data_IF_789284236078
#
_entry.id   IF_789284236078
#
_cell.length_a   1.000
_cell.length_b   1.000
_cell.length_c   1.000
_cell.angle_alpha   90.00
_cell.angle_beta   90.00
_cell.angle_gamma   90.00
#
_symmetry.space_group_name_H-M   'P 1'
#
loop_
_entity.id
_entity.type
_entity.pdbx_description
1 polymer ?
#
# COMPACT_ATOMS: atom_id res chain seq x y z
N UNK A 1 -19.07 5.49 -62.04
CA UNK A 1 -17.40 5.17 -61.16
C UNK A 1 -18.14 3.68 -59.95
N UNK A 2 -18.07 2.96 -60.96
CA UNK A 2 -18.78 1.65 -59.96
C UNK A 2 -17.62 0.97 -59.22
N UNK A 3 -17.69 0.96 -57.86
CA UNK A 3 -16.53 0.85 -56.91
C UNK A 3 -17.63 -0.44 -56.09
N UNK A 4 -17.87 -2.03 -56.82
CA UNK A 4 -18.32 -3.00 -56.09
C UNK A 4 -17.02 -3.66 -54.72
N UNK A 5 -17.28 -3.83 -53.78
CA UNK A 5 -16.93 -4.43 -52.48
C UNK A 5 -17.64 -5.10 -51.68
N UNK A 6 -18.10 -6.10 -51.99
CA UNK A 6 -18.65 -7.25 -51.38
C UNK A 6 -18.06 -7.89 -50.14
N UNK A 7 -17.72 -7.43 -48.60
CA UNK A 7 -16.95 -8.10 -48.06
C UNK A 7 -17.62 -9.74 -47.44
N UNK A 8 -16.27 -10.54 -48.13
CA UNK A 8 -16.72 -11.89 -48.01
C UNK A 8 -16.01 -12.80 -47.03
N UNK A 9 -16.86 -13.15 -45.41
CA UNK A 9 -16.08 -13.61 -44.35
C UNK A 9 -16.21 -14.73 -44.70
N UNK A 10 -14.99 -15.43 -45.43
CA UNK A 10 -14.39 -16.84 -44.97
C UNK A 10 -14.56 -17.44 -43.89
N UNK A 11 -15.16 -18.17 -43.01
CA UNK A 11 -14.92 -18.89 -42.24
C UNK A 11 -13.78 -20.05 -42.82
N UNK A 12 -12.58 -19.81 -42.19
CA UNK A 12 -11.59 -20.81 -42.15
C UNK A 12 -11.32 -21.34 -40.54
N UNK A 13 -11.44 -23.19 -40.98
CA UNK A 13 -11.71 -23.77 -39.99
C UNK A 13 -10.18 -23.82 -39.03
N UNK A 14 -10.51 -24.35 -37.49
CA UNK A 14 -10.00 -24.21 -36.67
C UNK A 14 -9.22 -25.14 -37.07
N UNK A 15 -7.54 -25.40 -37.17
CA UNK A 15 -6.25 -26.37 -36.90
C UNK A 15 -6.15 -25.86 -36.06
N UNK A 16 -6.34 -27.33 -34.78
CA UNK A 16 -5.33 -27.14 -34.14
C UNK A 16 -3.50 -27.37 -34.40
N UNK A 17 -2.80 -26.30 -33.95
CA UNK A 17 -1.65 -26.02 -33.42
C UNK A 17 -1.22 -25.61 -32.15
N UNK A 18 -1.47 -26.21 -31.78
CA UNK A 18 -0.86 -25.68 -29.56
C UNK A 18 0.59 -26.15 -30.29
N UNK A 19 1.26 -24.19 -31.12
CA UNK A 19 2.68 -23.95 -30.53
C UNK A 19 3.11 -23.89 -29.35
N UNK A 20 3.94 -25.11 -28.80
CA UNK A 20 5.14 -24.59 -28.13
C UNK A 20 5.27 -23.65 -27.43
N UNK A 21 4.94 -23.85 -26.08
CA UNK A 21 5.14 -21.88 -25.77
C UNK A 21 6.68 -21.82 -25.51
N UNK A 22 6.86 -21.00 -26.54
CA UNK A 22 8.49 -20.61 -26.37
C UNK A 22 9.06 -20.30 -25.00
N UNK A 23 8.28 -20.17 -23.96
CA UNK A 23 9.01 -19.33 -22.81
C UNK A 23 9.13 -20.80 -21.62
N UNK A 24 8.77 -22.08 -22.07
CA UNK A 24 9.27 -23.58 -21.01
C UNK A 24 10.06 -24.00 -22.21
N UNK A 25 11.18 -23.49 -22.60
CA UNK A 25 12.76 -24.35 -22.73
C UNK A 25 13.37 -24.49 -21.13
N UNK A 26 12.48 -25.40 -20.51
CA UNK A 26 13.45 -25.25 -19.04
C UNK A 26 13.68 -26.71 -19.41
N UNK A 27 15.11 -26.73 -19.77
CA UNK A 27 15.65 -28.57 -19.74
C UNK A 27 15.55 -28.91 -18.66
N UNK A 28 14.84 -30.22 -18.12
CA UNK A 28 14.99 -30.99 -17.21
C UNK A 28 16.53 -31.41 -16.87
N UNK A 29 17.13 -31.57 -17.71
CA UNK A 29 18.79 -32.36 -17.77
C UNK A 29 19.35 -31.00 -16.55
N UNK A 30 19.57 -30.18 -15.99
CA UNK A 30 20.08 -29.14 -14.75
C UNK A 30 19.84 -29.49 -13.92
N UNK A 31 18.86 -30.54 -13.54
CA UNK A 31 18.83 -30.83 -11.82
C UNK A 31 19.65 -31.89 -11.31
N UNK A 32 20.17 -32.31 -12.48
CA UNK A 32 21.04 -33.78 -12.18
C UNK A 32 22.54 -33.65 -11.43
N UNK A 33 22.83 -32.42 -11.78
CA UNK A 33 24.50 -32.31 -11.88
C UNK A 33 25.58 -31.65 -10.19
N UNK A 34 24.35 -31.38 -9.42
CA UNK A 34 24.45 -31.13 -8.01
C UNK A 34 24.53 -32.10 -6.99
N UNK A 35 24.70 -32.80 -6.08
CA UNK A 35 24.61 -33.78 -5.13
C UNK A 35 24.11 -32.74 -4.06
N UNK A 36 24.03 -32.07 -3.60
CA UNK A 36 23.90 -31.67 -2.55
C UNK A 36 22.67 -30.63 -2.59
N UNK A 37 22.06 -30.45 -3.39
CA UNK A 37 20.50 -29.74 -3.24
C UNK A 37 19.21 -30.13 -3.75
N UNK A 38 18.07 -30.62 -2.65
CA UNK A 38 16.84 -31.31 -2.90
C UNK A 38 16.41 -30.66 -3.88
N UNK A 39 16.11 -31.50 -5.29
CA UNK A 39 15.53 -31.20 -6.34
C UNK A 39 14.47 -30.31 -5.84
N UNK A 40 13.60 -30.27 -4.63
CA UNK A 40 12.33 -29.22 -4.70
C UNK A 40 12.76 -27.27 -4.41
N UNK A 41 14.18 -27.58 -3.59
CA UNK A 41 14.97 -26.23 -3.09
C UNK A 41 15.22 -25.84 -4.63
N UNK A 42 15.45 -26.57 -5.84
CA UNK A 42 16.11 -25.97 -7.02
C UNK A 42 14.77 -24.99 -7.89
N UNK A 43 13.72 -26.25 -7.78
CA UNK A 43 12.31 -26.03 -7.95
C UNK A 43 11.75 -24.61 -7.88
N UNK A 44 11.77 -24.51 -6.30
CA UNK A 44 11.30 -23.46 -5.71
C UNK A 44 11.79 -21.78 -6.12
N UNK A 45 13.31 -22.09 -5.37
CA UNK A 45 13.92 -21.30 -6.18
C UNK A 45 14.31 -20.40 -7.67
N UNK A 46 13.95 -21.78 -8.83
CA UNK A 46 13.74 -21.10 -10.41
C UNK A 46 12.43 -20.35 -10.61
N UNK A 47 11.30 -21.17 -9.42
CA UNK A 47 10.13 -20.43 -9.47
C UNK A 47 9.82 -19.33 -8.88
N UNK A 48 11.01 -18.94 -7.80
CA UNK A 48 10.62 -17.45 -6.99
C UNK A 48 11.56 -16.44 -8.09
N UNK A 49 12.14 -17.08 -8.93
CA UNK A 49 13.29 -16.58 -9.73
C UNK A 49 12.61 -15.77 -10.90
N UNK A 50 11.68 -16.44 -11.50
CA UNK A 50 10.71 -16.19 -12.30
C UNK A 50 9.68 -15.39 -12.32
N UNK A 51 9.18 -15.47 -10.69
CA UNK A 51 7.89 -15.10 -9.84
C UNK A 51 8.98 -13.43 -10.26
N UNK A 52 9.90 -13.41 -9.51
CA UNK A 52 10.41 -12.03 -9.21
C UNK A 52 10.81 -11.06 -10.34
N UNK A 53 11.23 -11.83 -11.32
CA UNK A 53 11.65 -11.29 -13.14
C UNK A 53 10.31 -10.89 -13.87
N UNK A 54 8.85 -11.46 -13.78
CA UNK A 54 7.73 -11.28 -14.51
C UNK A 54 6.73 -10.82 -13.50
N UNK A 55 6.64 -10.75 -12.01
CA UNK A 55 5.63 -10.12 -11.50
C UNK A 55 6.49 -8.47 -11.07
N UNK A 56 6.18 -7.73 -11.14
CA UNK A 56 6.65 -6.27 -10.73
C UNK A 56 5.99 -6.24 -8.83
N UNK A 57 6.84 -5.93 -8.23
CA UNK A 57 6.71 -6.42 -6.83
C UNK A 57 6.21 -4.91 -6.47
N UNK A 58 4.93 -4.83 -6.36
CA UNK A 58 4.07 -3.84 -5.39
C UNK A 58 4.63 -3.21 -4.31
N UNK A 59 5.57 -2.53 -4.96
CA UNK A 59 6.04 -1.41 -2.87
C UNK A 59 4.67 -0.95 -2.78
N UNK A 60 4.05 -1.20 -1.43
CA UNK A 60 3.29 -1.00 -1.14
C UNK A 60 3.95 0.54 -0.59
N UNK A 61 2.94 1.97 -0.75
CA UNK A 61 3.50 2.52 -0.46
C UNK A 61 2.69 2.90 0.82
N UNK A 62 3.89 2.95 2.05
CA UNK A 62 3.82 3.11 3.09
C UNK A 62 2.40 4.10 3.59
N UNK A 63 1.47 4.23 3.49
CA UNK A 63 0.32 5.25 3.97
C UNK A 63 0.26 5.26 5.24
N UNK A 64 1.28 5.82 5.55
CA UNK A 64 1.68 6.27 6.94
C UNK A 64 0.84 7.95 6.77
N UNK A 65 0.21 8.20 8.11
CA UNK A 65 -0.39 8.72 8.27
C UNK A 65 0.13 10.09 7.72
N UNK A 66 -0.73 10.59 6.96
CA UNK A 66 -0.52 11.94 6.04
C UNK A 66 -0.58 13.41 6.58
N UNK A 67 -0.44 13.17 8.15
CA UNK A 67 -0.48 14.11 8.87
C UNK A 67 0.40 14.70 9.86
N UNK A 68 0.83 15.86 10.03
CA UNK A 68 2.51 16.30 10.62
C UNK A 68 2.39 16.07 11.53
N UNK A 69 1.22 16.39 12.34
CA UNK A 69 1.49 16.10 14.34
C UNK A 69 1.14 14.61 14.53
N UNK A 70 1.41 13.63 13.40
CA UNK A 70 1.47 12.04 13.93
C UNK A 70 2.51 11.81 14.41
N UNK A 71 2.96 11.51 15.61
CA UNK A 71 4.38 10.86 16.23
C UNK A 71 4.65 10.31 16.94
N UNK A 72 5.67 9.55 17.48
CA UNK A 72 5.80 8.18 17.89
C UNK A 72 4.95 8.04 19.32
N UNK A 73 5.00 8.94 20.35
CA UNK A 73 3.87 9.37 20.89
C UNK A 73 2.60 8.88 20.85
N UNK A 74 2.10 9.34 19.88
CA UNK A 74 0.81 9.19 19.18
C UNK A 74 1.04 7.78 18.65
N UNK A 75 1.93 6.67 18.29
CA UNK A 75 1.63 5.94 17.90
C UNK A 75 1.87 4.31 19.20
N UNK A 76 2.67 4.82 20.06
CA UNK A 76 2.46 4.14 21.27
C UNK A 76 1.40 4.43 22.04
N UNK A 77 0.59 5.20 22.28
CA UNK A 77 -0.94 5.86 22.69
C UNK A 77 -1.69 5.03 21.91
N UNK A 78 -1.66 4.81 21.13
CA UNK A 78 -2.60 4.07 19.94
C UNK A 78 -2.69 2.78 20.03
N UNK A 79 -1.06 2.57 20.02
CA UNK A 79 -1.20 0.36 20.30
C UNK A 79 -1.85 -0.37 21.87
N UNK A 80 -1.28 1.01 22.57
CA UNK A 80 -1.65 0.95 24.17
C UNK A 80 -2.92 0.44 24.63
N UNK A 81 -3.94 1.49 23.49
CA UNK A 81 -4.84 1.61 23.91
C UNK A 81 -5.66 0.65 22.66
N UNK A 82 -5.44 0.53 21.15
CA UNK A 82 -5.70 -0.97 20.98
C UNK A 82 -5.63 -2.51 21.82
N UNK A 83 -4.46 -2.33 22.96
CA UNK A 83 -3.93 -3.86 23.37
C UNK A 83 -5.27 -3.63 24.43
N UNK A 84 -5.11 -2.59 25.49
CA UNK A 84 -6.30 -2.23 26.67
C UNK A 84 -7.65 -2.28 25.93
N UNK A 85 -8.06 -2.39 24.90
CA UNK A 85 -9.76 -2.55 24.48
C UNK A 85 -9.73 -3.89 23.90
N UNK A 86 -9.00 -4.80 23.15
CA UNK A 86 -8.46 -6.21 23.08
C UNK A 86 -9.09 -6.61 24.38
N UNK A 87 -7.98 -6.18 24.83
CA UNK A 87 -8.37 -7.47 26.83
C UNK A 87 -9.50 -7.16 27.14
N UNK A 88 -10.87 -5.63 27.21
CA UNK A 88 -11.68 -5.37 27.61
C UNK A 88 -12.81 -6.08 27.14
N UNK A 89 -12.67 -6.34 25.82
CA UNK A 89 -13.39 -7.06 25.09
C UNK A 89 -13.49 -8.44 24.97
N UNK A 90 -12.33 -9.39 25.11
CA UNK A 90 -12.08 -10.51 25.40
C UNK A 90 -12.05 -10.86 26.96
N UNK A 91 -12.25 -10.01 27.99
CA UNK A 91 -12.41 -10.50 29.22
C UNK A 91 -12.79 -9.65 29.99
N UNK A 92 -14.52 -9.11 29.81
CA UNK A 92 -14.66 -8.27 30.04
C UNK A 92 -15.10 -7.94 32.05
N UNK A 93 -13.75 -7.68 32.74
CA UNK A 93 -14.04 -7.25 34.07
C UNK A 93 -13.93 -6.37 34.17
N UNK A 94 -14.11 -5.66 35.46
CA UNK A 94 -14.03 -4.13 35.92
C UNK A 94 -12.60 -3.49 35.73
N UNK A 95 -11.68 -4.11 36.18
CA UNK A 95 -10.34 -3.43 35.94
C UNK A 95 -9.83 -3.50 34.75
N UNK A 96 -10.55 -4.33 33.82
CA UNK A 96 -9.99 -3.97 32.04
C UNK A 96 -10.89 -3.29 31.83
N UNK A 97 -11.88 -3.04 31.61
CA UNK A 97 -13.21 -1.66 31.73
C UNK A 97 -12.67 -0.31 31.79
N UNK A 98 -12.00 -0.45 32.93
CA UNK A 98 -11.50 1.10 33.92
C UNK A 98 -10.26 1.04 33.14
N UNK A 99 -8.63 0.28 33.09
CA UNK A 99 -8.30 0.61 32.19
C UNK A 99 -8.14 0.79 30.95
N UNK A 100 -9.35 0.43 29.93
CA UNK A 100 -9.20 0.73 29.00
C UNK A 100 -10.04 2.29 28.53
N UNK A 101 -11.19 2.59 29.61
CA UNK A 101 -11.30 3.89 29.72
C UNK A 101 -10.01 5.39 30.35
N UNK A 102 -9.38 4.64 30.78
CA UNK A 102 -7.90 5.38 31.40
C UNK A 102 -7.40 5.25 30.01
N UNK A 103 -7.11 4.54 28.97
CA UNK A 103 -5.79 4.65 28.12
C UNK A 103 -6.47 5.21 26.71
N UNK A 104 -8.13 4.84 27.17
CA UNK A 104 -9.10 5.76 26.00
C UNK A 104 -8.81 7.47 25.65
N UNK A 105 -8.74 7.75 27.67
CA UNK A 105 -8.82 9.49 27.70
C UNK A 105 -7.25 10.02 27.56
N UNK A 106 -6.26 8.97 27.50
CA UNK A 106 -4.58 9.58 27.80
C UNK A 106 -4.33 8.98 26.20
N UNK A 107 -5.12 8.37 25.53
CA UNK A 107 -4.47 8.43 24.02
C UNK A 107 -5.80 9.93 23.23
N UNK A 108 -6.61 9.85 23.73
CA UNK A 108 -7.10 11.13 23.20
C UNK A 108 -6.56 12.53 23.75
N UNK A 109 -5.90 12.75 25.31
CA UNK A 109 -4.98 14.03 25.45
C UNK A 109 -4.12 13.72 24.16
N UNK A 110 -3.76 13.04 24.20
CA UNK A 110 -2.41 12.85 23.63
C UNK A 110 -2.42 13.37 22.04
N UNK A 111 -3.13 12.68 21.52
CA UNK A 111 -4.07 12.97 19.62
C UNK A 111 -4.27 14.91 20.19
N UNK A 112 -4.79 15.18 21.33
CA UNK A 112 -5.00 16.64 21.28
C UNK A 112 -4.15 17.68 21.19
N UNK A 113 -3.23 17.20 22.09
CA UNK A 113 -1.89 17.94 21.98
C UNK A 113 -1.35 17.59 21.21
N UNK A 114 -0.55 16.96 20.18
CA UNK A 114 -0.01 16.54 19.18
C UNK A 114 -0.55 17.40 17.88
N UNK A 115 -1.99 17.75 17.84
CA UNK A 115 -2.79 18.28 17.18
C UNK A 115 -2.22 19.86 17.63
N UNK A 116 -2.47 20.46 18.50
CA UNK A 116 -2.45 21.52 18.99
C UNK A 116 -0.71 22.33 18.69
N UNK A 117 -0.04 21.09 19.05
CA UNK A 117 1.68 21.50 18.86
C UNK A 117 2.37 21.77 17.67
N UNK A 118 1.29 21.06 16.68
CA UNK A 118 1.74 21.18 14.91
C UNK A 118 1.02 22.21 14.65
N UNK A 119 -0.36 22.43 15.20
CA UNK A 119 -0.58 23.90 14.04
C UNK A 119 -0.22 25.16 14.96
N UNK A 120 0.59 24.98 15.89
CA UNK A 120 1.32 26.04 16.71
C UNK A 120 2.77 26.11 16.26
N UNK A 121 3.11 25.03 15.89
CA UNK A 121 4.29 24.67 15.07
C UNK A 121 4.53 25.33 13.55
N UNK A 122 3.07 25.65 12.52
CA UNK A 122 3.03 25.49 11.56
C UNK A 122 2.42 27.52 11.50
N UNK A 123 1.71 27.71 12.31
CA UNK A 123 1.84 29.12 12.39
C UNK A 123 2.84 30.14 13.21
N UNK A 124 3.84 29.98 13.75
CA UNK A 124 4.88 29.84 14.15
C UNK A 124 6.34 30.10 12.77
N UNK A 125 5.86 29.17 11.95
CA UNK A 125 6.89 28.80 11.04
C UNK A 125 6.28 30.16 9.74
N UNK A 126 5.24 30.86 9.76
CA UNK A 126 4.86 31.44 8.44
C UNK A 126 5.46 32.67 8.42
N UNK A 127 5.32 33.24 7.13
CA UNK A 127 6.54 34.68 7.14
C UNK A 127 5.81 35.31 6.09
N UNK A 128 5.96 36.56 5.85
CA UNK A 128 5.29 37.26 4.73
C UNK A 128 5.65 36.82 3.37
N UNK A 129 6.75 36.05 2.94
CA UNK A 129 7.32 35.42 2.07
C UNK A 129 6.49 34.18 1.72
N UNK A 130 5.49 33.79 2.68
CA UNK A 130 4.97 32.36 2.30
C UNK A 130 3.35 32.87 1.56
N UNK A 131 3.42 31.91 0.26
CA UNK A 131 2.34 32.19 -0.36
C UNK A 131 1.26 31.34 -0.46
N UNK A 132 -0.06 32.04 -0.48
CA UNK A 132 -1.41 31.60 -0.11
C UNK A 132 -1.96 30.38 -0.56
N UNK A 133 -1.26 29.86 -1.70
CA UNK A 133 -1.14 28.51 -2.04
C UNK A 133 -0.15 27.26 -0.79
N UNK A 134 1.02 27.53 -0.36
CA UNK A 134 1.45 27.02 0.41
C UNK A 134 1.08 26.81 1.89
N UNK A 135 0.40 28.12 2.10
CA UNK A 135 -0.66 27.95 3.32
C UNK A 135 -1.53 26.89 3.32
N UNK A 136 -2.48 27.10 2.55
CA UNK A 136 -3.67 26.23 1.90
C UNK A 136 -3.37 24.85 1.97
N UNK A 137 -1.88 24.08 1.53
CA UNK A 137 -1.48 23.16 0.98
C UNK A 137 -1.07 22.43 2.74
N UNK A 138 -0.36 22.95 3.28
CA UNK A 138 0.12 22.87 5.12
C UNK A 138 -1.09 22.57 5.54
N UNK A 139 -2.50 23.79 5.55
CA UNK A 139 -3.64 23.63 6.47
C UNK A 139 -4.23 22.06 6.22
N UNK A 140 -4.60 21.46 4.65
CA UNK A 140 -4.57 20.71 4.30
C UNK A 140 -3.98 19.25 4.78
N UNK A 141 -2.86 18.97 4.64
CA UNK A 141 -2.24 18.31 5.29
C UNK A 141 -2.58 18.49 7.04
N UNK A 142 -2.44 19.52 7.36
CA UNK A 142 -2.48 19.11 9.07
C UNK A 142 -4.24 18.72 9.17
N UNK A 143 -5.23 18.57 8.06
CA UNK A 143 -5.90 18.51 8.26
C UNK A 143 -6.34 16.85 7.77
N UNK A 144 -5.24 16.46 7.18
CA UNK A 144 -5.42 15.06 6.95
C UNK A 144 -6.02 14.97 5.43
N UNK A 145 -6.60 15.92 4.94
CA UNK A 145 -6.83 16.38 3.33
C UNK A 145 -6.08 16.22 2.35
N UNK A 146 -5.10 16.63 2.62
CA UNK A 146 -3.92 16.35 1.85
C UNK A 146 -3.91 15.41 0.48
N UNK A 147 -4.28 15.11 -0.72
CA UNK A 147 -4.03 14.75 -1.28
C UNK A 147 -2.92 14.80 -2.78
N UNK A 148 -2.16 13.76 -2.73
CA UNK A 148 -0.75 14.30 -3.52
C UNK A 148 -1.53 13.99 -4.90
N UNK A 149 -0.64 15.48 -5.74
CA UNK A 149 -1.07 15.26 -7.18
C UNK A 149 -0.71 14.10 -8.19
N UNK A 150 -2.05 13.38 -8.43
CA UNK A 150 -1.77 11.97 -9.47
C UNK A 150 -0.83 13.05 -10.77
N UNK A 151 -0.55 12.25 -11.52
CA UNK A 151 0.02 12.63 -12.40
C UNK A 151 -1.10 12.20 -13.23
N UNK A 152 -1.23 13.36 -14.42
CA UNK A 152 -2.62 13.81 -15.19
C UNK A 152 -3.43 12.42 -15.83
N UNK A 153 -2.46 11.58 -16.44
CA UNK A 153 -2.80 10.25 -17.09
C UNK A 153 -2.77 9.41 -16.26
N UNK A 154 -2.96 9.10 -15.21
CA UNK A 154 -3.29 8.35 -14.24
C UNK A 154 -4.25 8.35 -13.27
N UNK A 155 -5.19 8.88 -13.95
CA UNK A 155 -6.45 8.53 -13.05
C UNK A 155 -6.68 7.34 -12.60
N UNK A 156 -6.16 7.29 -11.17
CA UNK A 156 -6.87 6.16 -10.28
C UNK A 156 -8.36 7.06 -9.95
N UNK A 157 -9.38 6.52 -10.68
CA UNK A 157 -10.85 6.94 -10.22
C UNK A 157 -10.79 6.44 -8.83
N UNK A 158 -11.90 6.95 -8.10
CA UNK A 158 -12.65 6.65 -6.83
C UNK A 158 -14.01 6.80 -7.28
#
# INVERSE_FOLDING_TARGET
>A
MVWSGTITFTKALCSTHLTRNPFFNFEIEDIRKDPMLHPAKVFTTSLNKIASETIPVLRHRNNRPRVPWFTEECRVAQRARKKAQRLAFRQPTPENVINFKRTRAQTRYIFKQARKLAWQKFVSSLSSRTTSKAVWAAIRKIKGRFQAESIGHLRTGL
#
